data_IF_400975469964
#
_entry.id   IF_400975469964
#
_cell.length_a   1.000
_cell.length_b   1.000
_cell.length_c   1.000
_cell.angle_alpha   90.00
_cell.angle_beta   90.00
_cell.angle_gamma   90.00
#
_symmetry.space_group_name_H-M   'P 1'
#
loop_
_entity.id
_entity.type
_entity.pdbx_description
1 polymer ?
#
# COMPACT_ATOMS: atom_id res chain seq x y z
N UNK A 1 -5.97 -16.22 -11.09
CA UNK A 1 -7.07 -15.16 -10.13
C UNK A 1 -7.41 -14.23 -11.01
N UNK A 2 -8.55 -13.97 -11.17
CA UNK A 2 -9.22 -12.70 -12.05
C UNK A 2 -9.92 -12.01 -10.40
N UNK A 3 -9.13 -10.50 -10.41
CA UNK A 3 -9.63 -10.05 -9.59
C UNK A 3 -10.73 -8.54 -10.46
N UNK A 4 -11.26 -8.67 -9.39
CA UNK A 4 -12.74 -7.80 -9.62
C UNK A 4 -11.88 -6.15 -9.76
N UNK A 5 -11.87 -5.54 -10.53
CA UNK A 5 -11.31 -4.33 -11.35
C UNK A 5 -12.32 -2.83 -10.53
N UNK A 6 -13.41 -3.11 -10.03
CA UNK A 6 -14.36 -2.52 -9.36
C UNK A 6 -14.56 -2.53 -8.07
N UNK A 7 -14.23 -3.56 -7.66
CA UNK A 7 -13.88 -3.64 -5.96
C UNK A 7 -12.69 -3.51 -5.51
N UNK A 8 -11.63 -3.42 -6.02
CA UNK A 8 -10.55 -2.52 -5.78
C UNK A 8 -10.49 -0.90 -6.28
N UNK A 9 -11.45 -0.78 -7.33
CA UNK A 9 -11.00 0.78 -7.03
C UNK A 9 -11.96 1.50 -5.75
N UNK A 10 -13.14 1.05 -5.49
CA UNK A 10 -13.58 1.12 -4.17
C UNK A 10 -13.02 1.20 -3.11
N UNK A 11 -12.05 0.35 -2.56
CA UNK A 11 -11.16 -0.40 -2.15
C UNK A 11 -9.66 0.93 -1.86
N UNK A 12 -9.51 1.04 -3.07
CA UNK A 12 -8.76 2.48 -3.08
C UNK A 12 -9.09 3.42 -2.53
N UNK A 13 -9.83 4.04 -2.99
CA UNK A 13 -11.01 4.98 -2.86
C UNK A 13 -11.08 4.87 -0.88
N UNK A 14 -11.79 3.82 -0.19
CA UNK A 14 -12.04 3.93 1.09
C UNK A 14 -10.11 4.12 1.67
N UNK A 15 -9.00 3.39 1.34
CA UNK A 15 -8.01 3.55 1.76
C UNK A 15 -7.26 5.13 1.99
N UNK A 16 -7.70 5.46 0.70
CA UNK A 16 -7.27 7.04 0.59
C UNK A 16 -7.90 7.92 1.71
N UNK A 17 -9.19 7.68 1.70
CA UNK A 17 -10.19 8.49 2.69
C UNK A 17 -9.72 8.07 3.95
N UNK A 18 -9.76 7.17 4.68
CA UNK A 18 -8.82 6.80 6.07
C UNK A 18 -7.91 6.98 5.83
N UNK A 19 -6.48 6.91 5.17
CA UNK A 19 -5.28 7.10 5.18
C UNK A 19 -5.15 8.91 5.41
N UNK A 20 -6.08 9.56 4.95
CA UNK A 20 -6.19 11.04 5.00
C UNK A 20 -6.69 11.35 6.32
N UNK A 21 -7.73 10.66 6.85
CA UNK A 21 -8.42 10.86 8.75
C UNK A 21 -7.38 10.49 9.22
N UNK A 22 -6.32 9.41 8.80
CA UNK A 22 -5.91 8.84 10.05
C UNK A 22 -4.57 10.31 10.08
N UNK A 23 -4.00 10.76 9.20
CA UNK A 23 -3.28 12.11 8.96
C UNK A 23 -3.88 13.39 9.65
N UNK A 24 -4.39 13.17 9.87
CA UNK A 24 -5.67 14.50 10.38
C UNK A 24 -5.72 14.20 11.70
N UNK A 25 -5.95 13.17 12.09
CA UNK A 25 -6.73 12.68 13.16
C UNK A 25 -5.58 12.31 14.65
N UNK A 26 -4.40 12.67 13.55
CA UNK A 26 -2.82 12.19 14.99
C UNK A 26 -2.82 12.84 16.58
N UNK A 27 -3.86 14.08 16.68
CA UNK A 27 -4.07 14.43 17.51
C UNK A 27 -4.65 13.44 18.92
N UNK A 28 -5.31 12.52 18.30
CA UNK A 28 -6.03 11.82 18.73
C UNK A 28 -5.78 10.67 19.25
N UNK A 29 -5.14 9.67 18.38
CA UNK A 29 -3.98 8.49 18.25
C UNK A 29 -2.97 8.26 19.57
N UNK A 30 -2.97 7.50 20.23
CA UNK A 30 -1.59 6.97 20.94
C UNK A 30 -0.09 7.03 19.81
N UNK A 31 0.50 7.72 20.42
CA UNK A 31 1.86 8.10 19.22
C UNK A 31 2.24 6.54 18.90
N UNK A 32 2.16 5.76 19.39
CA UNK A 32 2.83 4.56 18.87
C UNK A 32 1.71 3.90 17.20
N UNK A 33 0.68 4.10 17.76
CA UNK A 33 -0.55 3.81 16.74
C UNK A 33 -0.48 5.11 15.04
N UNK A 34 -0.20 6.21 16.17
CA UNK A 34 -0.10 7.05 15.12
C UNK A 34 1.45 6.98 13.95
N UNK A 35 2.65 6.77 14.29
CA UNK A 35 3.46 6.41 13.70
C UNK A 35 3.32 5.52 12.79
N UNK A 36 2.52 4.72 13.22
CA UNK A 36 2.77 3.22 11.57
C UNK A 36 1.25 3.40 10.99
N UNK A 37 0.16 4.02 11.60
CA UNK A 37 -0.89 3.43 10.65
C UNK A 37 -1.33 4.15 10.08
N UNK A 38 -0.79 5.43 9.56
CA UNK A 38 -0.52 6.44 8.02
C UNK A 38 0.16 5.36 7.01
N UNK A 39 1.48 5.20 7.32
CA UNK A 39 1.90 4.61 6.51
C UNK A 39 1.79 3.13 5.93
N UNK A 40 1.34 2.29 7.30
CA UNK A 40 0.45 1.03 6.99
C UNK A 40 -0.86 1.10 5.62
N UNK A 41 -1.59 2.30 6.37
CA UNK A 41 -2.29 2.00 4.92
C UNK A 41 -2.06 2.66 3.41
N UNK A 42 -1.23 3.54 3.97
CA UNK A 42 -0.80 4.28 2.77
C UNK A 42 0.07 2.63 1.88
N UNK A 43 0.52 1.97 2.40
CA UNK A 43 1.56 0.60 1.62
C UNK A 43 0.14 -0.20 1.23
N UNK A 44 -0.90 -0.20 2.30
CA UNK A 44 -1.80 -1.11 0.89
C UNK A 44 -2.58 -0.45 0.67
N UNK A 45 -2.48 0.76 0.08
CA UNK A 45 -2.74 1.26 -0.68
C UNK A 45 -2.21 1.16 -2.20
N UNK A 46 -0.86 1.08 -2.12
CA UNK A 46 -0.33 0.76 -3.01
C UNK A 46 -0.19 -1.01 -3.48
N UNK A 47 -0.32 -1.53 -2.73
CA UNK A 47 -0.43 -2.72 -2.59
C UNK A 47 -1.94 -3.17 -3.62
N UNK A 48 -3.06 -2.43 -3.13
CA UNK A 48 -4.41 -2.67 -3.93
C UNK A 48 -4.38 -2.16 -5.49
N UNK A 49 -3.73 -1.15 -5.66
CA UNK A 49 -3.42 -0.18 -6.52
C UNK A 49 -2.65 -0.98 -7.65
N UNK A 50 -1.15 -1.72 -7.23
CA UNK A 50 -0.95 -2.84 -7.89
C UNK A 50 -1.72 -3.73 -8.59
N UNK A 51 -2.43 -4.29 -7.77
CA UNK A 51 -3.26 -5.34 -7.62
C UNK A 51 -4.55 -5.31 -8.94
N UNK A 52 -4.96 -4.04 -9.07
CA UNK A 52 -5.59 -3.06 -9.38
C UNK A 52 -5.58 -3.30 -10.79
N UNK A 53 -3.97 -2.92 -11.36
CA UNK A 53 -3.38 -2.64 -12.58
C UNK A 53 -3.35 -4.26 -12.69
N UNK A 54 -2.14 -4.79 -11.83
CA UNK A 54 -1.86 -6.34 -12.62
C UNK A 54 -2.85 -7.95 -12.24
N UNK A 55 -4.10 -7.48 -12.75
CA UNK A 55 -5.08 -8.65 -11.98
C UNK A 55 -5.29 -10.07 -12.26
N UNK A 56 -4.29 -10.11 -12.97
CA UNK A 56 -4.17 -11.59 -13.45
C UNK A 56 -2.88 -12.19 -12.57
N UNK A 57 -1.98 -11.82 -12.56
CA UNK A 57 -0.76 -11.99 -11.48
C UNK A 57 -0.92 -12.55 -10.02
N UNK A 58 -0.19 -13.25 -9.46
CA UNK A 58 0.06 -14.07 -8.30
C UNK A 58 0.04 -12.81 -7.10
N UNK A 59 -0.51 -13.44 -6.24
CA UNK A 59 -0.62 -12.67 -5.03
C UNK A 59 0.46 -11.74 -4.01
N UNK A 60 1.77 -13.26 -4.58
CA UNK A 60 3.07 -13.22 -4.14
C UNK A 60 3.85 -12.14 -5.27
N UNK A 61 3.91 -11.99 -6.53
CA UNK A 61 4.08 -11.38 -6.93
C UNK A 61 3.54 -9.71 -6.91
N UNK A 62 2.42 -9.51 -6.73
CA UNK A 62 1.86 -8.08 -6.07
C UNK A 62 2.29 -7.92 -4.44
N UNK A 63 3.02 -8.47 -3.71
CA UNK A 63 3.17 -8.25 -2.50
C UNK A 63 4.65 -8.28 -2.41
N UNK A 64 5.46 -8.55 -3.48
CA UNK A 64 6.55 -7.82 -3.08
C UNK A 64 6.87 -7.00 -4.40
N UNK A 65 6.39 -6.91 -5.12
CA UNK A 65 6.36 -5.57 -6.24
C UNK A 65 5.91 -3.89 -5.43
N UNK A 66 5.18 -4.58 -4.53
CA UNK A 66 4.72 -3.57 -3.67
C UNK A 66 5.41 -3.30 -2.39
N UNK A 67 6.25 -4.32 -1.90
CA UNK A 67 7.36 -4.15 -0.88
C UNK A 67 8.24 -3.23 -1.71
N UNK A 68 9.07 -4.00 -2.67
CA UNK A 68 10.09 -3.49 -3.56
C UNK A 68 10.13 -1.24 -3.81
N UNK A 69 8.47 -1.48 -3.93
CA UNK A 69 8.33 -0.38 -4.54
C UNK A 69 8.01 0.64 -3.40
N UNK A 70 7.68 0.53 -2.19
CA UNK A 70 8.25 0.77 -0.83
C UNK A 70 8.92 1.44 -0.50
N UNK A 71 10.33 0.38 -0.80
CA UNK A 71 11.32 0.71 0.22
C UNK A 71 12.31 1.33 -1.07
N UNK A 72 12.44 1.33 -2.40
CA UNK A 72 12.88 2.18 -3.11
C UNK A 72 12.56 3.62 -2.98
N UNK A 73 10.91 3.56 -2.32
CA UNK A 73 10.68 5.03 -2.42
C UNK A 73 11.70 5.72 -0.76
N UNK A 74 11.70 4.86 0.12
CA UNK A 74 12.38 5.33 1.39
C UNK A 74 14.17 5.30 0.55
N UNK A 75 14.47 4.58 -0.14
CA UNK A 75 15.91 4.83 -0.70
C UNK A 75 16.39 5.96 -1.53
N UNK A 76 14.71 6.47 -2.40
CA UNK A 76 15.07 7.66 -3.08
C UNK A 76 15.15 8.66 -1.94
N UNK A 77 14.71 8.92 -1.15
CA UNK A 77 15.25 9.85 0.24
C UNK A 77 16.66 10.33 0.08
N UNK A 78 17.05 9.33 0.04
CA UNK A 78 19.29 9.59 0.48
C UNK A 78 19.29 10.29 -1.39
N UNK A 79 18.64 10.35 -2.08
CA UNK A 79 19.31 11.28 -3.08
C UNK A 79 18.52 12.92 -3.36
N UNK A 80 19.49 12.96 -3.79
CA UNK A 80 18.80 14.47 -3.42
C UNK A 80 19.90 15.54 -4.72
N UNK A 81 18.99 15.41 -6.00
CA UNK A 81 19.06 16.00 -7.20
C UNK A 81 18.32 16.95 -6.85
N UNK A 82 18.50 18.16 -7.34
CA UNK A 82 17.81 19.60 -7.47
C UNK A 82 16.13 18.84 -8.20
N UNK A 83 16.18 18.21 -9.21
CA UNK A 83 14.24 17.63 -10.17
C UNK A 83 13.98 17.18 -9.24
N UNK A 84 13.92 16.16 -7.97
CA UNK A 84 13.53 15.32 -7.04
C UNK A 84 13.24 15.90 -6.45
N UNK A 85 14.44 16.96 -5.41
CA UNK A 85 13.56 18.02 -4.67
C UNK A 85 12.77 18.86 -4.94
N UNK A 86 12.56 19.40 -5.93
CA UNK A 86 11.58 19.98 -6.61
C UNK A 86 10.06 19.46 -6.47
N UNK A 87 10.12 17.92 -6.92
CA UNK A 87 9.20 16.95 -6.58
C UNK A 87 8.53 17.00 -5.19
N UNK A 88 9.48 17.13 -4.44
CA UNK A 88 9.31 16.63 -2.46
C UNK A 88 8.55 17.96 -2.03
N UNK A 89 9.39 19.20 -2.76
CA UNK A 89 8.81 20.67 -2.03
C UNK A 89 7.13 20.76 -2.92
N UNK A 90 6.28 19.79 -3.97
CA UNK A 90 5.28 20.23 -4.05
C UNK A 90 4.06 19.23 -2.66
N UNK A 91 3.04 19.59 -2.60
CA UNK A 91 1.98 18.72 -1.50
C UNK A 91 2.57 17.22 -1.95
N UNK A 92 1.85 16.94 -3.23
CA UNK A 92 1.80 15.47 -3.59
C UNK A 92 3.19 14.78 -3.53
N UNK A 93 4.05 15.56 -3.79
CA UNK A 93 5.12 14.76 -3.92
C UNK A 93 5.98 14.82 -2.72
N UNK A 94 5.78 15.72 -1.60
CA UNK A 94 5.72 15.25 -0.41
C UNK A 94 5.13 14.04 0.24
N UNK A 95 3.42 13.87 -0.44
CA UNK A 95 2.85 12.98 0.51
C UNK A 95 3.18 11.55 -0.69
N UNK A 96 3.85 10.95 -1.50
CA UNK A 96 4.20 10.28 -1.90
C UNK A 96 5.93 9.67 -1.53
N UNK A 97 6.76 10.47 -2.22
CA UNK A 97 8.31 10.64 -1.54
C UNK A 97 8.57 10.46 0.05
N UNK A 98 8.13 11.34 0.51
CA UNK A 98 8.46 11.54 1.92
C UNK A 98 9.65 12.50 1.86
N UNK A 99 9.90 12.99 3.33
CA UNK A 99 11.42 14.04 3.59
C UNK A 99 12.59 13.42 4.07
N UNK A 100 12.27 12.56 4.73
CA UNK A 100 13.07 11.76 5.33
C UNK A 100 12.98 10.36 6.05
N UNK A 101 13.92 9.09 5.48
CA UNK A 101 14.37 7.83 5.83
C UNK A 101 13.61 7.69 7.78
N UNK A 102 12.60 6.70 7.61
CA UNK A 102 12.15 6.53 9.27
C UNK A 102 12.07 4.58 8.64
N UNK A 103 12.94 4.39 9.97
CA UNK A 103 12.67 2.89 10.11
C UNK A 103 11.59 2.06 10.65
N UNK A 104 10.89 3.30 11.16
CA UNK A 104 9.10 2.78 11.22
C UNK A 104 8.28 2.69 10.17
N UNK A 105 8.60 3.30 9.27
CA UNK A 105 8.15 3.17 7.68
C UNK A 105 8.59 2.00 6.89
N UNK A 106 9.72 1.28 6.99
CA UNK A 106 10.35 -0.15 6.46
C UNK A 106 8.82 -1.36 7.76
N UNK A 107 8.86 -0.70 9.17
CA UNK A 107 8.03 -1.95 9.90
C UNK A 107 6.09 -1.17 9.28
N UNK A 108 5.75 -0.26 9.45
CA UNK A 108 4.61 -0.02 8.85
C UNK A 108 4.43 -0.60 7.15
N UNK A 109 4.98 -0.32 6.29
CA UNK A 109 4.80 -0.83 4.91
C UNK A 109 4.63 -2.55 5.02
N UNK A 110 5.87 -3.05 5.58
CA UNK A 110 5.82 -4.64 5.96
C UNK A 110 4.41 -5.42 6.79
N UNK A 111 3.93 -4.74 7.27
CA UNK A 111 2.76 -4.55 8.05
C UNK A 111 1.31 -4.18 7.35
N UNK A 112 1.59 -3.72 6.77
CA UNK A 112 0.53 -2.97 6.02
C UNK A 112 0.09 -3.75 4.63
N UNK A 113 1.48 -4.35 3.77
CA UNK A 113 1.76 -5.06 2.64
C UNK A 113 1.42 -6.48 2.77
N UNK A 114 1.66 -7.15 4.27
CA UNK A 114 1.35 -8.21 5.01
C UNK A 114 -0.43 -8.48 5.45
N UNK A 115 -0.75 -7.80 6.14
CA UNK A 115 -2.34 -7.82 5.88
C UNK A 115 -2.95 -7.66 5.02
N UNK A 116 -2.61 -6.83 3.93
CA UNK A 116 -3.69 -6.67 2.72
C UNK A 116 -3.32 -8.09 1.86
N UNK A 117 -1.73 -8.22 1.90
CA UNK A 117 -1.85 -10.04 1.49
C UNK A 117 -2.77 -11.33 2.11
N UNK A 118 -2.41 -10.92 3.64
CA UNK A 118 -3.52 -12.06 3.83
C UNK A 118 -4.78 -11.66 3.78
N UNK A 119 -5.66 -11.00 3.84
CA UNK A 119 -6.97 -10.15 3.62
C UNK A 119 -7.15 -11.01 2.31
N UNK A 120 -6.42 -10.80 0.86
CA UNK A 120 -6.37 -11.07 0.00
C UNK A 120 -6.42 -12.98 0.13
N UNK A 121 -5.67 -12.91 0.51
CA UNK A 121 -5.28 -14.82 0.25
C UNK A 121 -6.37 -15.74 1.10
N UNK A 122 -7.00 -15.01 2.11
CA UNK A 122 -8.40 -15.68 2.77
C UNK A 122 -9.54 -15.45 1.73
N UNK A 123 -9.64 -14.08 1.04
CA UNK A 123 -10.66 -14.17 0.33
C UNK A 123 -10.72 -15.01 -1.16
N UNK A 124 -9.44 -15.15 -1.64
CA UNK A 124 -9.05 -16.20 -2.76
C UNK A 124 -9.17 -17.78 -2.14
N UNK A 125 -8.31 -17.97 -1.12
CA UNK A 125 -8.77 -19.53 -0.22
C UNK A 125 -10.08 -19.72 -0.24
N UNK A 126 -10.55 -19.03 0.49
CA UNK A 126 -12.55 -19.44 0.37
C UNK A 126 -12.94 -19.18 -0.68
N UNK A 127 -13.03 -18.80 -1.81
CA UNK A 127 -13.67 -19.40 -3.20
C UNK A 127 -13.32 -21.13 -3.33
N UNK A 128 -14.31 -21.65 -3.21
CA UNK A 128 -14.44 -23.37 -3.80
C UNK A 128 -13.67 -23.49 -5.49
N UNK A 129 -12.92 -23.97 -5.12
CA UNK A 129 -12.50 -24.32 -6.72
C UNK A 129 -13.66 -24.96 -7.40
N UNK A 130 -14.06 -23.69 -8.66
CA UNK A 130 -15.24 -24.41 -9.26
C UNK A 130 -14.61 -25.70 -10.27
N UNK A 131 -15.00 -27.01 -9.18
CA UNK A 131 -15.03 -28.15 -9.69
C UNK A 131 -15.67 -27.93 -10.98
N UNK A 132 -14.61 -29.04 -11.74
CA UNK A 132 -14.98 -28.71 -13.70
C UNK A 132 -16.46 -29.61 -13.53
N UNK A 133 -17.37 -28.94 -13.35
CA UNK A 133 -18.73 -29.46 -13.43
C UNK A 133 -19.19 -29.50 -14.90
N UNK A 134 -18.16 -30.59 -15.85
CA UNK A 134 -18.27 -30.84 -17.44
C UNK A 134 -17.49 -32.38 -17.26
N UNK A 135 -18.29 -33.26 -17.27
CA UNK A 135 -17.17 -34.89 -17.59
C UNK A 135 -18.59 -35.41 -17.67
#
# INVERSE_FOLDING_TARGET
MKRNRVLYFFIIIGLIGIGLAARKWKIFLPDLINVYLGDAIWAAMIYFGIAFIFNRKSLSFIGVLSLTFCYCIEVSQFYHAPWIDAIRNTRIGALILGFAFLWSDILAYTLGIGFSFLGEYFFFKGKPKEVDAVA
#
